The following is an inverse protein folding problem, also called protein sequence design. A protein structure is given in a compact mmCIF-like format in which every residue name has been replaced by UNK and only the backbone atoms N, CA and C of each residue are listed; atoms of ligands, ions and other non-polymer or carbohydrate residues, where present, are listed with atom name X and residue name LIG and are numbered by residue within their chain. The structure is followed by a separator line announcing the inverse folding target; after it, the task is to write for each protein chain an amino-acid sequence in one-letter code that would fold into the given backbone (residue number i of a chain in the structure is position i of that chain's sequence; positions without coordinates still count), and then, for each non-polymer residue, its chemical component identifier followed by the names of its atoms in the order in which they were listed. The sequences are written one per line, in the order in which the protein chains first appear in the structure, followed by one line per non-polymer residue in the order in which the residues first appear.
data_IF_015897026075
#
_entry.id   IF_015897026075
#
_cell.length_a   1.000
_cell.length_b   1.000
_cell.length_c   1.000
_cell.angle_alpha   90.00
_cell.angle_beta   90.00
_cell.angle_gamma   90.00
#
_symmetry.space_group_name_H-M   'P 1'
#
loop_
_entity.id
_entity.type
_entity.pdbx_description
1 polymer ?
#
# COMPACT_ATOMS: atom_id res chain seq x y z
N UNK A 1 18.18 -4.38 1.79
CA UNK A 1 16.85 -3.90 1.19
C UNK A 1 16.46 -4.69 0.64
N UNK A 2 14.99 -5.08 0.91
CA UNK A 2 13.73 -5.87 0.60
C UNK A 2 13.13 -5.47 -0.71
N UNK A 3 14.23 -5.39 -2.27
CA UNK A 3 13.62 -5.28 -3.28
C UNK A 3 12.52 -5.88 -3.51
N UNK A 4 12.56 -6.95 -3.18
CA UNK A 4 11.12 -8.10 -3.92
C UNK A 4 9.81 -7.66 -3.49
N UNK A 5 9.90 -7.04 -2.24
CA UNK A 5 8.90 -6.53 -1.16
C UNK A 5 7.75 -5.19 -2.32
N UNK A 6 8.88 -4.52 -2.33
CA UNK A 6 8.70 -2.62 -3.33
C UNK A 6 7.69 -3.54 -4.55
N UNK A 7 8.16 -4.37 -5.11
CA UNK A 7 7.60 -5.10 -6.28
C UNK A 7 6.25 -5.36 -6.16
N UNK A 8 6.01 -6.21 -5.25
CA UNK A 8 5.01 -6.85 -4.73
C UNK A 8 3.94 -5.95 -3.96
N UNK A 9 4.29 -4.86 -3.07
CA UNK A 9 3.80 -3.47 -2.70
C UNK A 9 3.22 -2.82 -4.19
N UNK A 10 4.08 -2.59 -5.07
CA UNK A 10 3.80 -1.57 -6.40
C UNK A 10 2.40 -2.58 -6.62
N UNK A 11 2.71 -3.84 -7.16
CA UNK A 11 1.35 -3.95 -7.48
C UNK A 11 0.37 -4.56 -6.67
N UNK A 12 0.18 -4.32 -5.86
CA UNK A 12 -0.89 -4.25 -4.42
C UNK A 12 -1.56 -2.98 -4.72
N UNK A 13 -0.68 -2.09 -4.88
CA UNK A 13 -1.27 -0.66 -4.71
C UNK A 13 -2.09 -0.73 -5.78
N UNK A 14 -1.32 -1.03 -7.11
CA UNK A 14 -1.68 -0.88 -8.38
C UNK A 14 -3.42 -1.65 -8.35
N UNK A 15 -3.19 -2.83 -7.90
CA UNK A 15 -4.77 -3.53 -7.85
C UNK A 15 -5.47 -2.40 -7.14
N UNK A 16 -5.24 -2.01 -5.62
CA UNK A 16 -6.30 -1.28 -5.09
C UNK A 16 -6.81 -0.33 -5.99
N UNK A 17 -5.86 0.84 -6.42
CA UNK A 17 -6.22 1.64 -7.60
C UNK A 17 -7.48 1.25 -8.40
N UNK A 18 -7.24 0.10 -8.95
CA UNK A 18 -8.28 -0.64 -10.11
C UNK A 18 -9.26 -1.21 -9.68
N UNK A 19 -9.18 -1.68 -8.44
CA UNK A 19 -10.48 -1.95 -7.79
C UNK A 19 -11.22 -0.95 -7.42
N UNK A 20 -10.69 -0.17 -6.66
CA UNK A 20 -11.10 1.26 -6.20
C UNK A 20 -12.12 2.09 -7.90
N UNK A 21 -11.19 2.64 -8.33
CA UNK A 21 -11.91 3.21 -10.23
C UNK A 21 -12.50 2.48 -10.22
N UNK A 22 -12.96 1.31 -10.49
CA UNK A 22 -13.88 0.28 -11.08
C UNK A 22 -15.86 0.21 -10.41
N UNK A 23 -15.01 0.19 -8.84
CA UNK A 23 -16.23 -0.30 -8.29
C UNK A 23 -16.86 1.37 -8.47
N UNK A 24 -16.44 2.68 -8.39
CA UNK A 24 -16.59 4.01 -8.47
C UNK A 24 -17.35 4.37 -10.09
N UNK A 25 -17.09 3.40 -11.28
CA UNK A 25 -17.30 3.16 -12.52
C UNK A 25 -16.33 4.22 -13.06
N UNK A 26 -15.11 4.79 -12.31
CA UNK A 26 -14.34 5.74 -12.88
C UNK A 26 -13.09 5.51 -13.93
N UNK A 27 -13.02 4.17 -14.23
CA UNK A 27 -11.81 3.64 -14.67
C UNK A 27 -11.66 3.77 -15.86
N UNK A 28 -11.00 4.98 -16.20
CA UNK A 28 -10.73 5.75 -17.23
C UNK A 28 -9.18 5.94 -17.13
N UNK A 29 -8.50 5.95 -18.60
CA UNK A 29 -7.43 7.09 -18.79
C UNK A 29 -7.08 8.11 -17.26
N UNK A 30 -7.86 8.75 -17.54
CA UNK A 30 -7.38 9.88 -16.71
C UNK A 30 -7.78 9.70 -14.55
N UNK A 31 -8.78 8.72 -14.91
CA UNK A 31 -8.83 8.02 -13.16
C UNK A 31 -7.61 7.67 -12.93
N UNK A 32 -7.00 6.80 -13.66
CA UNK A 32 -6.08 5.51 -13.34
C UNK A 32 -4.03 6.59 -13.14
N UNK A 33 -4.18 8.05 -14.18
CA UNK A 33 -3.19 8.97 -14.25
C UNK A 33 -3.66 10.04 -12.89
N UNK A 34 -4.56 10.32 -12.27
CA UNK A 34 -4.80 10.71 -11.33
C UNK A 34 -4.71 10.29 -9.95
N UNK A 35 -4.92 8.72 -10.49
CA UNK A 35 -4.56 8.40 -8.16
C UNK A 35 -3.31 7.03 -8.89
N UNK A 36 -3.15 6.87 -9.74
CA UNK A 36 -2.03 5.87 -9.33
C UNK A 36 -0.45 6.16 -9.40
N UNK A 37 -0.45 7.19 -9.83
CA UNK A 37 1.36 8.12 -9.43
C UNK A 37 0.89 8.18 -8.05
N UNK A 38 -0.28 9.06 -7.75
CA UNK A 38 -0.61 9.94 -6.22
C UNK A 38 -0.33 8.81 -5.27
N UNK A 39 -1.14 7.82 -4.84
CA UNK A 39 -0.87 6.59 -4.49
C UNK A 39 0.38 5.69 -4.28
N UNK A 40 0.96 5.42 -5.41
CA UNK A 40 2.32 4.74 -5.58
C UNK A 40 3.72 5.88 -4.90
N UNK A 41 3.45 7.09 -5.29
CA UNK A 41 4.35 7.74 -4.71
C UNK A 41 4.17 8.20 -3.12
N UNK A 42 3.06 8.37 -2.64
CA UNK A 42 2.78 8.07 -1.20
C UNK A 42 3.27 6.96 -0.49
N UNK A 43 2.95 5.87 -0.94
CA UNK A 43 3.25 4.72 -0.67
C UNK A 43 4.86 4.22 -0.34
N UNK A 44 5.15 4.45 -1.38
CA UNK A 44 6.79 4.52 -1.58
C UNK A 44 7.16 5.12 -0.58
N UNK A 45 7.19 6.82 -0.71
CA UNK A 45 7.54 7.63 0.40
C UNK A 45 7.79 7.30 2.02
N UNK A 46 6.05 6.85 1.98
CA UNK A 46 5.47 6.37 3.58
C UNK A 46 6.92 5.43 3.68
N UNK A 47 6.58 4.28 2.92
CA UNK A 47 7.41 3.31 3.53
C UNK A 47 9.04 2.83 3.22
N UNK A 48 9.38 4.15 3.07
CA UNK A 48 10.85 3.99 2.93
C UNK A 48 11.50 4.89 4.32
N UNK A 49 10.43 6.09 4.64
CA UNK A 49 10.06 6.99 5.62
C UNK A 49 10.21 5.73 7.14
N UNK A 50 8.97 4.68 7.05
CA UNK A 50 8.51 3.66 7.63
C UNK A 50 9.57 2.76 8.20
N UNK A 51 10.57 2.38 6.92
CA UNK A 51 11.63 0.93 6.87
C UNK A 51 11.06 -0.15 7.07
N UNK A 52 9.84 0.44 6.10
CA UNK A 52 9.43 -1.35 5.78
C UNK A 52 10.03 -1.80 4.96
N UNK A 53 11.20 -1.77 4.11
CA UNK A 53 12.02 -2.60 3.36
C UNK A 53 13.00 -2.66 3.95
N UNK A 54 13.14 -2.70 5.48
CA UNK A 54 15.14 -2.91 5.86
C UNK A 54 14.50 -4.05 5.82
N UNK A 55 15.88 -4.74 6.09
CA UNK A 55 16.00 -6.34 6.51
C UNK A 55 14.80 -6.77 8.10
N UNK A 56 15.29 -6.32 8.97
CA UNK A 56 14.48 -6.59 9.81
C UNK A 56 13.34 -4.93 10.68
N UNK A 57 12.50 -4.66 9.76
CA UNK A 57 11.68 -3.88 10.18
C UNK A 57 10.87 -3.78 11.41
N UNK A 58 10.60 -2.49 12.03
CA UNK A 58 10.32 -2.60 13.28
C UNK A 58 8.50 -3.36 13.08
N UNK A 59 7.85 -3.57 14.24
CA UNK A 59 7.00 -3.87 13.97
C UNK A 59 5.18 -3.12 13.54
N UNK A 60 5.92 -1.47 14.18
CA UNK A 60 4.82 -0.70 13.88
C UNK A 60 5.26 0.24 12.35
N UNK A 61 6.51 -0.30 11.74
CA UNK A 61 6.87 0.14 9.93
C UNK A 61 5.59 -0.39 9.32
N UNK A 62 4.99 -1.05 9.13
CA UNK A 62 3.80 -1.44 7.74
C UNK A 62 2.59 -0.82 8.59
N UNK A 63 2.33 -1.14 9.85
CA UNK A 63 0.98 0.52 10.36
C UNK A 63 1.25 2.19 10.03
N UNK A 64 2.68 1.98 10.43
CA UNK A 64 2.66 3.65 10.15
C UNK A 64 2.97 3.74 8.49
N UNK A 65 3.52 3.09 8.01
CA UNK A 65 3.15 3.15 6.38
C UNK A 65 1.93 3.40 5.35
N UNK A 66 0.88 2.70 6.23
CA UNK A 66 -0.73 2.66 5.76
C UNK A 66 -0.97 3.95 6.53
N UNK A 67 -1.04 4.60 7.28
CA UNK A 67 -1.43 5.52 7.63
C UNK A 67 -0.96 6.83 6.92
N UNK A 68 0.67 6.55 6.76
CA UNK A 68 1.32 8.26 6.11
C UNK A 68 1.17 7.62 4.93
N UNK A 69 1.29 6.60 4.21
CA UNK A 69 0.86 6.27 2.37
C UNK A 69 -0.25 6.41 1.97
N UNK A 70 -1.09 6.60 2.87
CA UNK A 70 -2.73 6.12 2.57
C UNK A 70 -2.73 8.44 2.70
N UNK A 71 -2.63 8.52 3.31
CA UNK A 71 -2.69 10.42 3.49
C UNK A 71 -1.80 11.11 2.83
N UNK A 72 -0.99 10.83 2.57
CA UNK A 72 0.04 11.09 1.20
C UNK A 72 -0.64 10.81 -0.15
N UNK A 73 -0.98 9.79 -0.36
CA UNK A 73 -1.25 9.75 -1.36
C UNK A 73 -2.85 10.16 -1.93
N UNK A 74 -3.55 10.34 -0.73
CA UNK A 74 -5.00 10.92 -0.98
C UNK A 74 -3.93 12.64 -1.23
N UNK A 75 -3.37 13.77 -0.29
CA UNK A 75 -3.09 14.45 -0.40
C UNK A 75 -2.26 15.18 -1.87
N UNK A 76 -1.73 13.89 -2.44
CA UNK A 76 -1.15 14.48 -4.09
C UNK A 76 -2.15 14.17 -5.53
N UNK A 77 -3.46 12.73 -4.84
CA UNK A 77 -4.31 12.85 -5.93
C UNK A 77 -5.04 14.32 -5.69
N UNK A 78 -5.72 15.03 -4.52
CA UNK A 78 -6.21 16.16 -4.42
C UNK A 78 -5.84 17.11 -5.57
N UNK A 79 -4.08 17.17 -5.41
CA UNK A 79 -2.99 17.49 -6.18
C UNK A 79 -3.27 18.01 -7.44
N UNK A 80 -4.01 16.41 -7.91
CA UNK A 80 -3.28 16.41 -9.23
C UNK A 80 -4.99 16.61 -9.78
N UNK A 81 -5.67 16.58 -9.02
CA UNK A 81 -7.00 16.59 -9.64
C UNK A 81 -7.61 18.58 -9.40
N UNK A 82 -6.42 19.25 -8.98
CA UNK A 82 -7.06 20.88 -8.50
C UNK A 82 -7.10 21.35 -7.60
N UNK A 83 -7.45 20.16 -6.30
CA UNK A 83 -7.95 20.79 -5.16
C UNK A 83 -7.01 20.79 -4.21
N UNK A 84 -5.84 21.16 -4.13
CA UNK A 84 -4.87 21.39 -3.82
C UNK A 84 -4.12 20.17 -2.51
N UNK A 85 -2.92 20.36 -1.89
CA UNK A 85 -2.62 19.11 -1.48
C UNK A 85 -3.07 19.47 0.05
N UNK A 86 -3.84 20.62 1.02
CA UNK A 86 -4.48 20.47 1.92
C UNK A 86 -6.50 20.60 1.59
N UNK A 87 -6.62 19.99 0.44
CA UNK A 87 -8.30 20.00 0.09
C UNK A 87 -8.95 19.06 0.86
N UNK A 88 -10.28 19.04 0.91
CA UNK A 88 -10.94 18.35 2.24
C UNK A 88 -10.77 17.08 1.82
N UNK A 89 -10.05 16.35 2.87
CA UNK A 89 -10.45 14.61 2.84
C UNK A 89 -11.59 14.34 3.60
N UNK A 90 -12.35 13.39 2.44
CA UNK A 90 -13.51 12.59 3.04
C UNK A 90 -13.11 11.60 4.15
N UNK A 91 -13.33 11.57 5.34
CA UNK A 91 -12.92 10.77 6.36
C UNK A 91 -13.14 9.22 6.01
N UNK A 92 -14.51 9.07 5.16
CA UNK A 92 -15.20 7.64 4.73
C UNK A 92 -14.11 7.19 3.45
N UNK A 93 -13.43 8.13 2.48
CA UNK A 93 -12.95 7.84 2.00
C UNK A 93 -11.48 7.44 2.36
N UNK A 94 -11.17 8.27 3.10
CA UNK A 94 -9.47 7.95 3.58
C UNK A 94 -9.71 6.51 4.54
N UNK A 95 -10.79 5.92 5.08
CA UNK A 95 -10.62 4.81 6.26
C UNK A 95 -11.14 3.81 4.85
N UNK A 96 -11.80 3.82 4.23
CA UNK A 96 -11.92 3.04 2.85
C UNK A 96 -10.36 2.63 2.01
N UNK A 97 -9.43 4.02 2.14
CA UNK A 97 -8.56 3.62 1.49
C UNK A 97 -7.50 2.99 2.36
N UNK A 98 -7.25 3.20 3.80
CA UNK A 98 -6.33 3.01 4.32
C UNK A 98 -6.62 1.49 4.21
N UNK A 99 -8.00 1.01 4.61
CA UNK A 99 -8.34 -0.17 4.46
C UNK A 99 -8.16 -1.43 3.49
N UNK A 100 -8.35 -0.87 2.71
CA UNK A 100 -7.45 -1.31 1.34
C UNK A 100 -6.55 -1.44 0.70
N UNK A 101 -5.58 -0.32 1.23
CA UNK A 101 -3.94 -0.19 0.73
C UNK A 101 -3.65 -1.64 2.04
N UNK A 102 -4.26 -1.64 3.45
CA UNK A 102 -3.77 -2.50 4.27
C UNK A 102 -3.89 -3.48 4.23
N UNK A 103 -5.21 -3.88 3.48
CA UNK A 103 -5.51 -5.46 2.98
C UNK A 103 -4.63 -6.22 1.73
N UNK A 104 -4.42 -5.26 0.46
CA UNK A 104 -3.67 -5.62 -0.42
C UNK A 104 -2.07 -5.89 -0.09
N UNK A 105 -1.77 -4.88 0.81
CA UNK A 105 -0.32 -5.17 0.94
C UNK A 105 0.26 -5.88 2.47
N UNK A 106 -0.92 -6.14 3.22
CA UNK A 106 -0.98 -7.05 4.45
C UNK A 106 -1.20 -8.53 3.91
N UNK A 107 -1.92 -9.18 2.56
CA UNK A 107 -2.28 -10.41 2.48
C UNK A 107 -0.86 -11.00 2.22
N UNK A 108 0.01 -10.21 1.50
CA UNK A 108 0.79 -11.34 0.93
C UNK A 108 1.92 -11.27 1.57
N UNK A 109 2.46 -10.60 2.96
CA UNK A 109 2.84 -10.58 4.03
C UNK A 109 2.46 -11.98 4.91
N UNK A 110 0.85 -11.81 5.15
CA UNK A 110 0.44 -12.29 5.52
C UNK A 110 0.83 -14.11 5.65
N UNK A 111 0.44 -14.24 3.76
CA UNK A 111 0.54 -15.54 2.77
C UNK A 111 2.11 -16.28 3.12
N UNK A 112 2.76 -15.54 2.83
CA UNK A 112 4.35 -15.40 3.00
C UNK A 112 4.56 -15.90 4.61
N UNK A 113 4.20 -15.47 5.81
CA UNK A 113 4.60 -15.91 7.02
C UNK A 113 4.07 -16.99 7.03
N UNK A 114 2.90 -17.67 6.44
CA UNK A 114 1.96 -19.03 6.44
C UNK A 114 2.74 -19.88 5.97
N UNK A 115 3.38 -19.60 4.65
CA UNK A 115 4.20 -20.80 4.11
C UNK A 115 5.68 -20.73 4.50
N UNK A 116 5.73 -19.85 5.17
CA UNK A 116 7.72 -20.17 6.00
C UNK A 116 7.55 -21.10 7.05
N UNK A 117 6.28 -20.82 7.75
CA UNK A 117 6.07 -21.44 8.85
C UNK A 117 5.36 -22.70 8.61
N UNK A 118 4.84 -23.42 7.60
CA UNK A 118 4.53 -24.67 7.27
C UNK A 118 5.50 -25.25 6.81
N UNK A 119 6.87 -24.76 6.22
CA UNK A 119 7.72 -25.58 5.44
C UNK A 119 8.59 -25.78 6.56
N UNK A 120 8.82 -24.73 7.25
CA UNK A 120 9.25 -25.10 8.83
C UNK A 120 9.28 -25.79 9.36
N UNK A 121 7.46 -26.35 9.78
CA UNK A 121 7.08 -27.73 10.03
C UNK A 121 7.20 -28.45 9.28
N UNK A 122 7.44 -28.94 7.86
CA UNK A 122 7.84 -29.95 6.82
C UNK A 122 9.28 -30.39 6.80
N UNK A 123 9.94 -29.15 7.56
CA UNK A 123 11.48 -30.26 7.46
C UNK A 123 11.93 -29.38 8.72
N UNK A 124 11.65 -30.79 9.89
CA UNK A 124 12.21 -30.49 10.93
C UNK A 124 13.75 -30.28 10.92
N UNK A 125 14.56 -29.88 11.90
CA UNK A 125 15.65 -29.57 11.84
C UNK A 125 16.64 -31.26 11.81
N UNK A 126 17.22 -31.00 11.12
CA UNK A 126 18.47 -32.30 10.53
C UNK A 126 19.22 -32.05 11.40
N UNK A 127 19.29 -32.27 12.77
CA UNK A 127 20.10 -32.39 13.84
C UNK A 127 20.91 -33.33 13.89
#
# INVERSE_FOLDING_TARGET
MRWGWMAVDALAVLLFVLVGLRSHGTLDEFGLQRNLPAFLFGWFVAALLAGVYRAQPAKWSLPLAWALGVTLGIMLRNQLIGRGLFGTISPIFWVISLAGVALFTGLPRVAMYWVRRARSRTHPSQV
#
